data_IF_747543418982
#
_entry.id   IF_747543418982
#
_cell.length_a   1.000
_cell.length_b   1.000
_cell.length_c   1.000
_cell.angle_alpha   90.00
_cell.angle_beta   90.00
_cell.angle_gamma   90.00
#
_symmetry.space_group_name_H-M   'P 1'
#
loop_
_entity.id
_entity.type
_entity.pdbx_description
1 polymer ?
#
# COMPACT_ATOMS: atom_id res chain seq x y z
N UNK A 1 -11.76 -0.43 7.79
CA UNK A 1 -10.72 -0.25 7.59
C UNK A 1 -9.69 0.59 6.87
N UNK A 2 -9.72 1.87 7.38
CA UNK A 2 -9.00 3.50 6.94
C UNK A 2 -8.48 3.45 7.99
N UNK A 3 -7.18 3.76 8.32
CA UNK A 3 -6.91 4.31 9.93
C UNK A 3 -6.61 5.80 9.51
N UNK A 4 -7.58 6.72 10.22
CA UNK A 4 -7.36 8.06 10.30
C UNK A 4 -6.17 8.38 11.42
N UNK A 5 -5.09 8.83 10.99
CA UNK A 5 -4.30 9.27 12.45
C UNK A 5 -4.86 10.60 12.76
N UNK A 6 -5.71 11.03 13.43
CA UNK A 6 -6.06 12.13 14.30
C UNK A 6 -5.19 12.17 15.29
N UNK A 7 -4.40 13.10 15.59
CA UNK A 7 -3.45 13.48 16.68
C UNK A 7 -4.01 13.58 17.99
N UNK A 8 -3.08 12.76 18.69
CA UNK A 8 -3.34 12.69 19.86
C UNK A 8 -1.45 12.22 20.26
N UNK A 9 -0.88 13.64 20.55
CA UNK A 9 0.50 12.97 21.71
C UNK A 9 0.26 12.48 22.71
N UNK A 10 0.84 11.25 22.79
CA UNK A 10 1.12 10.72 23.95
C UNK A 10 2.22 9.42 23.64
N UNK A 11 3.07 9.58 24.65
CA UNK A 11 4.28 8.59 24.76
C UNK A 11 4.46 7.97 23.89
N UNK A 12 5.59 7.86 22.92
CA UNK A 12 6.20 7.02 22.11
C UNK A 12 6.58 5.72 23.26
N UNK A 13 5.98 4.33 22.95
CA UNK A 13 6.12 3.57 23.13
C UNK A 13 6.77 3.03 21.14
N UNK A 14 8.39 2.76 21.07
CA UNK A 14 8.41 2.49 19.94
C UNK A 14 8.57 0.71 20.28
N UNK A 15 7.70 -0.08 19.18
CA UNK A 15 7.91 -0.88 18.85
C UNK A 15 8.69 -1.28 17.79
N UNK A 16 10.16 -1.57 18.36
CA UNK A 16 11.00 -2.39 17.44
C UNK A 16 10.39 -3.77 17.24
N UNK A 17 10.59 -3.86 15.75
CA UNK A 17 10.61 -4.99 14.96
C UNK A 17 11.88 -5.19 14.77
N UNK A 18 11.94 -6.02 16.08
CA UNK A 18 13.16 -7.27 15.72
C UNK A 18 13.33 -8.41 14.10
N UNK A 19 13.98 -7.72 13.57
CA UNK A 19 14.31 -8.76 12.49
C UNK A 19 15.73 -9.48 12.63
N UNK A 20 15.27 -10.84 13.41
CA UNK A 20 16.03 -11.86 13.71
C UNK A 20 16.60 -12.50 12.01
N UNK A 21 17.83 -11.82 11.76
CA UNK A 21 18.72 -12.33 10.57
C UNK A 21 19.36 -13.79 10.96
N UNK A 22 18.52 -15.32 11.08
CA UNK A 22 19.86 -16.24 11.52
C UNK A 22 20.46 -16.69 9.94
N UNK A 23 21.50 -16.73 9.95
CA UNK A 23 22.82 -17.02 8.88
C UNK A 23 22.80 -18.67 9.00
N UNK A 24 22.71 -19.23 7.83
CA UNK A 24 23.27 -20.96 8.28
C UNK A 24 23.59 -20.72 6.46
N UNK A 25 24.83 -20.85 5.60
CA UNK A 25 25.74 -20.96 5.24
C UNK A 25 25.21 -22.04 4.11
N UNK A 26 25.20 -22.58 2.99
CA UNK A 26 26.22 -22.53 2.13
C UNK A 26 25.89 -22.82 0.52
N UNK A 27 27.17 -22.41 -0.55
CA UNK A 27 27.43 -22.91 -1.96
C UNK A 27 26.81 -22.40 -2.87
N UNK A 28 27.57 -21.22 -3.72
CA UNK A 28 27.37 -21.50 -4.89
C UNK A 28 26.45 -19.99 -5.90
N UNK A 29 26.63 -19.29 -6.60
CA UNK A 29 27.54 -18.78 -7.49
C UNK A 29 27.61 -17.32 -7.66
N UNK A 30 29.18 -17.00 -7.95
CA UNK A 30 30.05 -15.57 -7.66
C UNK A 30 28.88 -14.71 -8.67
N UNK A 31 27.77 -15.42 -9.25
CA UNK A 31 27.15 -14.11 -10.19
C UNK A 31 25.84 -13.15 -9.65
N UNK A 32 25.70 -14.22 -8.09
CA UNK A 32 24.34 -13.30 -7.46
C UNK A 32 25.13 -12.11 -6.56
N UNK A 33 26.06 -11.78 -6.76
CA UNK A 33 26.58 -10.31 -6.00
C UNK A 33 26.41 -9.12 -6.63
N UNK A 34 26.12 -9.26 -7.58
CA UNK A 34 26.18 -7.87 -8.67
C UNK A 34 25.03 -7.46 -8.76
N UNK A 35 23.35 -8.30 -8.02
CA UNK A 35 22.03 -7.90 -8.87
C UNK A 35 21.55 -7.08 -7.28
N UNK A 36 21.95 -6.81 -6.23
CA UNK A 36 21.10 -5.87 -5.45
C UNK A 36 21.58 -5.16 -4.39
N UNK A 37 22.59 -4.58 -5.51
CA UNK A 37 22.96 -2.83 -5.34
C UNK A 37 21.82 -1.91 -5.89
N UNK A 38 21.76 -2.78 -7.06
CA UNK A 38 20.87 -1.50 -7.85
C UNK A 38 19.34 -1.98 -7.86
N UNK A 39 18.65 -2.71 -7.19
CA UNK A 39 17.19 -2.72 -6.99
C UNK A 39 16.89 -1.94 -5.63
N UNK A 40 17.95 -1.51 -4.71
CA UNK A 40 17.25 -1.46 -3.53
C UNK A 40 17.31 0.52 -3.47
N UNK A 41 17.62 1.03 -4.52
CA UNK A 41 17.61 2.38 -5.00
C UNK A 41 16.53 3.01 -5.18
N UNK A 42 15.62 2.17 -5.81
CA UNK A 42 14.21 2.55 -6.23
C UNK A 42 13.36 2.30 -5.71
N UNK A 43 13.36 1.37 -4.59
CA UNK A 43 12.13 1.57 -3.60
C UNK A 43 12.52 2.50 -2.05
N UNK A 44 11.21 2.76 -2.25
CA UNK A 44 11.16 4.08 -1.41
C UNK A 44 10.18 3.75 -0.33
N UNK A 45 10.57 3.52 0.79
CA UNK A 45 9.67 2.71 1.69
C UNK A 45 8.36 3.93 2.18
N UNK A 46 8.77 5.21 2.36
CA UNK A 46 7.75 6.02 2.73
C UNK A 46 6.62 6.43 1.77
N UNK A 47 6.94 6.09 0.86
CA UNK A 47 5.61 6.43 -0.31
C UNK A 47 5.23 4.97 -0.64
N UNK A 48 5.42 4.07 -0.06
CA UNK A 48 4.60 2.75 -0.32
C UNK A 48 3.83 2.43 1.06
N UNK A 49 4.43 3.02 2.34
CA UNK A 49 3.66 3.06 3.25
C UNK A 49 2.79 3.97 3.92
N UNK A 50 2.91 5.15 2.70
CA UNK A 50 2.00 6.27 2.91
C UNK A 50 0.95 6.33 1.82
N UNK A 51 1.08 6.37 0.86
CA UNK A 51 0.58 5.73 -0.31
C UNK A 51 -0.36 4.75 -1.04
N UNK A 52 0.95 3.82 -1.09
CA UNK A 52 0.68 2.23 -2.07
C UNK A 52 -0.26 1.52 -1.02
N UNK A 53 -0.38 1.49 0.43
CA UNK A 53 -0.64 0.49 1.66
C UNK A 53 -2.04 1.37 2.02
N UNK A 54 -2.63 2.91 2.05
CA UNK A 54 -3.91 2.85 2.43
C UNK A 54 -4.14 2.75 1.14
N UNK A 55 -3.92 3.21 -0.01
CA UNK A 55 -4.76 3.04 -1.35
C UNK A 55 -5.09 1.49 -1.86
N UNK A 56 -4.00 0.33 -1.45
CA UNK A 56 -4.41 -1.29 -1.23
C UNK A 56 -5.83 -1.22 -0.43
N UNK A 57 -5.92 -0.89 0.84
CA UNK A 57 -6.38 -1.33 2.08
C UNK A 57 -7.84 -0.14 1.34
N UNK A 58 -7.88 0.72 0.87
CA UNK A 58 -9.21 1.58 0.15
C UNK A 58 -10.08 0.38 -0.73
N UNK A 59 -9.50 -0.44 -1.53
CA UNK A 59 -9.97 -1.39 -2.28
C UNK A 59 -11.02 -2.20 -1.26
N UNK A 60 -10.65 -2.63 -0.05
CA UNK A 60 -11.33 -3.73 0.83
C UNK A 60 -12.65 -2.52 1.68
N UNK A 61 -12.56 -1.39 1.56
CA UNK A 61 -13.40 -0.08 1.93
C UNK A 61 -14.42 -0.59 1.38
N UNK A 62 -15.62 -0.49 2.07
CA UNK A 62 -17.18 -0.18 1.77
C UNK A 62 -17.40 1.18 1.27
N UNK A 63 -16.27 2.40 1.70
CA UNK A 63 -16.07 3.73 1.45
C UNK A 63 -15.13 4.15 1.16
N UNK A 64 -14.48 3.65 -0.22
CA UNK A 64 -12.93 4.31 -0.43
C UNK A 64 -12.35 5.55 -0.57
N UNK A 65 -13.37 6.48 -0.12
CA UNK A 65 -13.41 7.99 -0.25
C UNK A 65 -12.18 8.12 1.34
N UNK A 66 -13.05 7.51 2.07
CA UNK A 66 -12.66 7.70 3.46
C UNK A 66 -10.94 7.37 3.28
N UNK A 67 -10.42 5.95 3.09
CA UNK A 67 -9.26 6.02 2.47
C UNK A 67 -8.40 6.90 1.91
N UNK A 68 -8.90 7.57 0.41
CA UNK A 68 -8.78 8.28 -0.35
C UNK A 68 -8.19 9.72 0.21
N UNK A 69 -9.05 10.03 1.05
CA UNK A 69 -8.81 11.72 1.73
C UNK A 69 -7.62 11.88 2.76
N UNK A 70 -7.23 11.08 3.30
CA UNK A 70 -5.78 10.68 4.00
C UNK A 70 -4.90 10.77 3.22
N UNK A 71 -4.62 10.78 1.82
CA UNK A 71 -3.85 10.89 0.79
C UNK A 71 -3.79 12.04 -0.26
N UNK A 72 -4.86 12.45 -0.53
CA UNK A 72 -4.94 13.41 -1.70
C UNK A 72 -6.19 14.42 -1.16
N UNK A 73 -6.22 15.04 -1.14
CA UNK A 73 -7.03 16.34 -0.99
C UNK A 73 -8.35 16.65 -2.07
N UNK A 74 -7.75 16.88 -2.93
CA UNK A 74 -7.77 17.04 -4.60
C UNK A 74 -8.26 16.14 -5.42
N UNK A 75 -8.68 14.82 -4.60
CA UNK A 75 -9.74 13.41 -5.01
C UNK A 75 -11.18 14.25 -6.01
N UNK A 76 -11.01 14.14 -7.04
CA UNK A 76 -12.48 14.51 -8.05
C UNK A 76 -13.50 13.86 -7.94
N UNK A 77 -12.82 12.41 -8.40
CA UNK A 77 -13.78 11.22 -8.77
C UNK A 77 -13.20 10.02 -8.04
N UNK A 78 -14.55 9.46 -7.58
CA UNK A 78 -14.30 7.65 -7.05
C UNK A 78 -15.47 7.15 -7.46
N UNK A 79 -14.80 5.97 -8.22
CA UNK A 79 -16.35 4.91 -8.15
C UNK A 79 -16.18 3.58 -7.67
N UNK A 80 -17.02 2.83 -6.91
CA UNK A 80 -17.00 1.34 -6.92
C UNK A 80 -17.28 0.76 -7.97
N UNK A 81 -16.99 -0.91 -8.12
CA UNK A 81 -17.07 -1.22 -8.97
C UNK A 81 -17.24 -2.72 -8.46
N UNK A 82 -18.46 -3.48 -8.37
CA UNK A 82 -18.68 -4.76 -8.02
C UNK A 82 -19.00 -5.78 -9.12
N UNK A 83 -18.70 -6.98 -9.17
CA UNK A 83 -18.77 -8.27 -10.01
C UNK A 83 -19.44 -9.32 -9.77
N UNK A 84 -20.29 -9.33 -9.90
CA UNK A 84 -20.71 -10.94 -9.02
C UNK A 84 -20.72 -11.89 -10.27
N UNK A 85 -19.80 -13.08 -9.59
CA UNK A 85 -19.42 -14.16 -10.73
C UNK A 85 -20.37 -15.33 -10.74
N UNK A 86 -20.34 -16.67 -11.14
CA UNK A 86 -21.30 -17.91 -10.68
C UNK A 86 -21.36 -18.83 -9.88
N UNK A 87 -20.29 -18.39 -9.13
CA UNK A 87 -20.62 -19.30 -7.63
C UNK A 87 -19.98 -18.91 -6.48
N UNK A 88 -21.12 -17.15 -5.99
CA UNK A 88 -20.88 -16.83 -4.89
C UNK A 88 -20.15 -15.58 -4.72
N UNK A 89 -19.07 -16.04 -5.67
CA UNK A 89 -17.67 -15.12 -5.79
C UNK A 89 -18.09 -13.66 -6.21
N UNK A 90 -17.57 -12.47 -5.38
CA UNK A 90 -17.37 -10.59 -5.74
C UNK A 90 -16.20 -11.08 -6.25
N UNK A 91 -15.75 -10.32 -6.90
CA UNK A 91 -14.65 -9.52 -7.61
C UNK A 91 -15.29 -7.83 -6.99
N UNK A 92 -14.32 -6.86 -6.40
CA UNK A 92 -14.53 -5.93 -6.46
C UNK A 92 -13.82 -4.87 -6.55
N UNK A 93 -13.88 -3.59 -6.93
CA UNK A 93 -12.82 -2.57 -6.62
C UNK A 93 -13.32 -1.17 -6.45
N UNK A 94 -12.36 -0.28 -7.22
CA UNK A 94 -12.48 1.13 -7.18
C UNK A 94 -11.62 2.20 -8.47
N UNK A 95 -12.26 2.79 -8.54
CA UNK A 95 -11.19 3.78 -9.48
C UNK A 95 -10.85 5.39 -8.63
N UNK A 96 -9.65 5.83 -8.57
CA UNK A 96 -9.82 7.05 -8.34
C UNK A 96 -8.67 8.33 -8.99
N UNK A 97 -9.35 8.86 -9.21
CA UNK A 97 -8.49 10.19 -9.79
C UNK A 97 -7.75 11.38 -8.63
N UNK A 98 -6.61 11.46 -8.42
CA UNK A 98 -5.82 11.91 -7.23
C UNK A 98 -4.94 13.20 -8.18
N UNK A 99 -5.48 14.60 -8.36
CA UNK A 99 -4.94 15.65 -8.84
C UNK A 99 -3.57 15.99 -8.50
N UNK A 100 -3.59 16.05 -6.63
CA UNK A 100 -2.04 16.40 -6.40
C UNK A 100 -1.33 15.76 -6.66
N UNK A 101 -1.30 14.34 -6.77
CA UNK A 101 -0.36 13.15 -7.12
C UNK A 101 -0.02 12.92 -8.89
N UNK A 102 -0.99 13.43 -9.83
CA UNK A 102 -0.88 13.39 -11.01
C UNK A 102 -1.15 11.94 -11.74
N UNK A 103 -2.23 11.12 -10.52
CA UNK A 103 -2.57 10.21 -10.67
C UNK A 103 -3.84 9.87 -10.85
N UNK A 104 -3.75 8.49 -11.60
CA UNK A 104 -5.12 7.46 -11.62
C UNK A 104 -4.69 5.94 -10.79
N UNK A 105 -5.85 5.63 -9.85
CA UNK A 105 -5.57 4.43 -9.24
C UNK A 105 -7.12 3.55 -9.49
N UNK A 106 -6.35 2.25 -9.40
CA UNK A 106 -7.16 0.85 -9.87
C UNK A 106 -7.25 0.62 -8.67
N UNK A 107 -7.71 0.14 -8.09
CA UNK A 107 -7.79 -0.84 -6.87
C UNK A 107 -8.64 -2.40 -6.78
N UNK A 108 -8.38 -3.21 -6.75
CA UNK A 108 -9.20 -4.49 -6.92
C UNK A 108 -8.87 -5.59 -5.51
N UNK A 109 -9.96 -6.17 -5.38
CA UNK A 109 -10.21 -7.39 -4.18
C UNK A 109 -11.00 -8.19 -4.70
#
# INVERSE_FOLDING_TARGET
MCRNETTKSSNDTSTSYSDTSTSSHEMTTDYDYYIEENYYNYYNPTFVRRIMFPLSAAAHSSNPEDCIKTIDHGEKEIKNVTVYGKLDNSSSGYTAVLPERTAIVIGFR
#
